data_IF_123955328520
#
_entry.id   IF_123955328520
#
_cell.length_a   1.000
_cell.length_b   1.000
_cell.length_c   1.000
_cell.angle_alpha   90.00
_cell.angle_beta   90.00
_cell.angle_gamma   90.00
#
_symmetry.space_group_name_H-M   'P 1'
#
loop_
_entity.id
_entity.type
_entity.pdbx_description
1 polymer ?
#
# COMPACT_ATOMS: atom_id res chain seq x y z
N UNK A 1 5.32 -4.37 5.70
CA UNK A 1 4.43 -4.46 7.49
C UNK A 1 3.80 -5.92 7.18
N UNK A 2 3.83 -6.95 7.78
CA UNK A 2 2.91 -8.41 7.23
C UNK A 2 2.16 -8.21 8.66
N UNK A 3 0.69 -8.48 8.15
CA UNK A 3 -0.67 -8.18 9.37
C UNK A 3 -1.00 -9.80 9.85
N UNK A 4 -0.60 -10.40 9.09
CA UNK A 4 -0.69 -12.00 9.43
C UNK A 4 0.61 -13.01 9.21
N UNK A 5 1.03 -13.76 9.96
CA UNK A 5 1.93 -14.82 9.90
C UNK A 5 1.90 -15.46 8.54
N UNK A 6 3.22 -15.98 8.17
CA UNK A 6 3.37 -16.48 6.80
C UNK A 6 2.90 -18.15 6.84
N UNK A 7 2.05 -18.34 7.05
CA UNK A 7 1.19 -19.58 7.06
C UNK A 7 1.35 -20.20 5.79
N UNK A 8 2.18 -20.34 4.66
CA UNK A 8 2.82 -21.12 3.59
C UNK A 8 3.64 -21.41 4.32
N UNK A 9 4.87 -21.10 4.88
CA UNK A 9 6.13 -21.63 5.75
C UNK A 9 5.57 -22.21 6.90
N UNK A 10 4.72 -21.96 7.34
CA UNK A 10 4.10 -22.66 9.27
C UNK A 10 2.96 -22.89 8.90
N UNK A 11 2.31 -24.20 8.17
CA UNK A 11 1.46 -24.90 8.23
C UNK A 11 0.47 -24.59 9.41
N UNK A 12 1.29 -24.59 10.36
CA UNK A 12 0.26 -24.89 11.46
C UNK A 12 1.16 -23.98 12.71
N UNK A 13 0.21 -22.78 13.52
CA UNK A 13 1.35 -22.15 14.60
C UNK A 13 0.54 -22.31 16.18
N UNK A 14 1.02 -21.97 16.77
CA UNK A 14 0.38 -22.01 18.11
C UNK A 14 -0.09 -20.36 18.36
N UNK A 15 -1.50 -20.84 19.26
CA UNK A 15 -2.07 -19.54 19.38
C UNK A 15 -0.94 -18.04 19.77
N UNK A 16 -0.24 -18.61 20.84
CA UNK A 16 0.82 -17.21 21.24
C UNK A 16 1.59 -16.44 19.85
N UNK A 17 1.69 -17.48 19.16
CA UNK A 17 2.20 -17.13 17.89
C UNK A 17 1.56 -16.17 16.38
N UNK A 18 0.42 -16.43 16.50
CA UNK A 18 -0.09 -15.94 15.72
C UNK A 18 -1.14 -14.38 15.95
N UNK A 19 -0.57 -13.40 14.93
CA UNK A 19 -1.11 -12.24 14.91
C UNK A 19 -2.42 -12.46 14.34
N UNK A 20 -3.25 -11.39 15.12
CA UNK A 20 -4.75 -10.82 14.80
C UNK A 20 -5.41 -11.98 15.19
N UNK A 21 -4.57 -13.34 15.85
CA UNK A 21 -5.98 -14.44 16.87
C UNK A 21 -7.22 -14.23 16.54
N UNK A 22 -7.64 -12.70 17.78
CA UNK A 22 -9.40 -12.94 17.89
C UNK A 22 -10.08 -12.88 16.38
N UNK A 23 -9.49 -12.21 15.87
CA UNK A 23 -9.76 -11.70 14.28
C UNK A 23 -10.11 -12.91 13.84
N UNK A 24 -9.09 -13.82 13.42
CA UNK A 24 -9.07 -14.62 12.54
C UNK A 24 -10.10 -16.38 13.30
N UNK A 25 -10.02 -16.05 14.44
CA UNK A 25 -11.19 -17.24 15.32
C UNK A 25 -12.64 -16.60 14.90
N UNK A 26 -12.68 -15.56 15.27
CA UNK A 26 -14.36 -14.44 15.08
C UNK A 26 -14.64 -14.56 13.41
N UNK A 27 -13.53 -14.81 12.87
CA UNK A 27 -13.84 -15.10 10.84
C UNK A 27 -13.82 -15.86 10.48
N UNK A 28 -13.89 -17.34 11.48
CA UNK A 28 -13.64 -18.01 11.04
C UNK A 28 -12.65 -19.07 9.59
N UNK A 29 -11.29 -18.25 9.64
CA UNK A 29 -10.30 -18.40 9.17
C UNK A 29 -9.84 -19.26 9.20
N UNK A 30 -9.23 -19.90 11.23
CA UNK A 30 -8.07 -20.78 11.55
C UNK A 30 -9.16 -22.13 12.45
N UNK A 31 -9.06 -22.78 12.05
CA UNK A 31 -9.73 -24.14 12.69
C UNK A 31 -8.29 -24.95 14.07
N UNK A 32 -9.07 -25.23 14.92
CA UNK A 32 -8.02 -26.05 16.10
C UNK A 32 -8.12 -27.47 15.37
N UNK A 33 -6.63 -28.03 15.26
CA UNK A 33 -6.06 -28.91 15.25
C UNK A 33 -5.30 -29.92 16.24
N UNK A 34 -5.27 -29.13 17.26
CA UNK A 34 -4.60 -30.02 18.45
C UNK A 34 -4.67 -28.93 18.89
N UNK A 35 -4.25 -29.02 20.68
CA UNK A 35 -4.78 -28.42 22.06
C UNK A 35 -3.64 -27.24 21.96
N UNK A 36 -3.89 -25.73 21.50
CA UNK A 36 -3.45 -24.68 20.98
C UNK A 36 -2.75 -24.38 19.78
N UNK A 37 -2.93 -25.41 19.08
CA UNK A 37 -2.34 -25.48 17.52
C UNK A 37 -3.30 -24.90 16.33
N UNK A 38 -3.46 -24.27 15.51
CA UNK A 38 -4.53 -23.79 14.61
C UNK A 38 -4.23 -23.79 13.42
N UNK A 39 -5.17 -24.01 12.86
CA UNK A 39 -4.30 -24.05 11.05
C UNK A 39 -5.30 -23.27 10.35
N UNK A 40 -5.07 -22.39 9.04
CA UNK A 40 -5.64 -21.37 8.38
C UNK A 40 -6.64 -22.54 7.45
N UNK A 41 -8.50 -22.36 7.38
CA UNK A 41 -8.53 -22.98 6.92
C UNK A 41 -9.66 -21.99 5.28
N UNK A 42 -9.04 -20.98 5.38
CA UNK A 42 -9.69 -20.10 4.35
C UNK A 42 -8.41 -19.44 3.80
N UNK A 43 -8.32 -19.02 2.43
CA UNK A 43 -7.50 -18.14 1.70
C UNK A 43 -6.60 -17.27 2.45
N UNK A 44 -5.29 -17.04 2.72
CA UNK A 44 -4.93 -15.94 3.59
C UNK A 44 -5.21 -14.72 2.74
N UNK A 45 -5.07 -14.83 1.32
CA UNK A 45 -5.70 -13.40 1.10
C UNK A 45 -7.12 -12.84 1.34
N UNK A 46 -7.73 -13.54 1.63
CA UNK A 46 -9.14 -13.07 2.16
C UNK A 46 -9.13 -13.03 3.54
N UNK A 47 -8.12 -13.66 4.24
CA UNK A 47 -7.67 -12.83 5.49
C UNK A 47 -7.69 -11.75 5.78
N UNK A 48 -6.43 -11.40 5.17
CA UNK A 48 -5.68 -10.10 4.99
C UNK A 48 -6.74 -8.96 4.05
N UNK A 49 -7.52 -9.05 3.21
CA UNK A 49 -8.76 -8.61 2.60
C UNK A 49 -9.08 -7.68 3.83
N UNK A 50 -9.68 -8.61 4.80
CA UNK A 50 -10.96 -8.44 5.31
C UNK A 50 -10.10 -7.76 7.07
N UNK A 51 -8.90 -7.74 7.03
CA UNK A 51 -8.19 -6.70 8.12
C UNK A 51 -7.81 -5.50 7.42
N UNK A 52 -7.26 -5.76 6.46
CA UNK A 52 -7.12 -4.34 5.25
C UNK A 52 -8.18 -3.22 5.15
N UNK A 53 -9.37 -4.08 5.25
CA UNK A 53 -11.09 -2.92 5.39
C UNK A 53 -11.29 -2.88 6.67
N UNK A 54 -10.65 -3.83 7.75
CA UNK A 54 -10.95 -2.76 9.08
C UNK A 54 -10.13 -2.17 9.62
N UNK A 55 -8.77 -2.12 9.29
CA UNK A 55 -7.75 -1.04 9.47
C UNK A 55 -8.46 -0.12 8.69
N UNK A 56 -8.54 0.07 7.71
CA UNK A 56 -9.15 1.03 6.61
C UNK A 56 -10.07 2.08 7.07
N UNK A 57 -11.59 0.96 7.32
CA UNK A 57 -12.15 1.75 8.15
C UNK A 57 -11.90 2.24 9.45
N UNK A 58 -11.05 2.15 10.76
CA UNK A 58 -10.69 2.76 11.84
C UNK A 58 -9.78 3.85 11.25
N UNK A 59 -9.21 4.18 10.14
CA UNK A 59 -8.47 5.12 9.85
C UNK A 59 -9.20 6.26 8.76
N UNK A 60 -10.52 6.02 8.49
CA UNK A 60 -11.34 6.52 8.03
C UNK A 60 -12.10 7.10 8.95
N UNK A 61 -12.54 6.60 10.00
CA UNK A 61 -13.23 7.42 11.01
C UNK A 61 -12.46 8.53 11.56
N UNK A 62 -10.80 8.07 11.88
CA UNK A 62 -10.21 9.32 12.22
C UNK A 62 -9.70 10.07 11.59
N UNK A 63 -10.08 9.98 10.44
CA UNK A 63 -9.65 11.04 9.31
C UNK A 63 -11.01 11.81 8.73
N UNK A 64 -12.27 11.30 9.64
CA UNK A 64 -13.85 11.98 8.97
C UNK A 64 -13.86 11.61 7.47
N UNK A 65 -13.54 10.91 6.69
CA UNK A 65 -13.81 10.36 5.55
C UNK A 65 -14.70 9.61 5.15
N UNK A 66 -16.12 10.02 4.79
CA UNK A 66 -16.58 9.29 4.81
C UNK A 66 -17.24 7.96 3.62
N UNK A 67 -15.92 8.69 2.35
CA UNK A 67 -15.78 7.21 1.36
C UNK A 67 -14.71 7.09 0.86
N UNK A 68 -14.22 5.85 1.47
CA UNK A 68 -12.90 5.54 1.57
C UNK A 68 -12.35 5.21 0.09
N UNK A 69 -13.13 4.40 -0.88
CA UNK A 69 -13.20 4.22 -2.06
C UNK A 69 -13.21 5.15 -3.11
N UNK A 70 -14.19 6.14 -2.72
CA UNK A 70 -13.67 7.32 -3.26
C UNK A 70 -12.56 8.00 -3.50
N UNK A 71 -11.79 8.11 -2.08
CA UNK A 71 -10.90 8.99 -1.77
C UNK A 71 -9.69 8.32 -2.00
N UNK A 72 -9.64 7.00 -2.12
CA UNK A 72 -8.48 6.47 -2.83
C UNK A 72 -8.19 6.40 -4.43
N UNK A 73 -10.05 6.24 -5.03
CA UNK A 73 -9.62 6.77 -6.11
C UNK A 73 -9.16 7.96 -6.95
N UNK A 74 -9.56 8.93 -6.01
CA UNK A 74 -9.16 10.48 -5.87
C UNK A 74 -7.84 10.62 -5.92
N UNK A 75 -6.91 10.03 -4.75
CA UNK A 75 -5.63 9.83 -4.56
C UNK A 75 -5.54 9.63 -5.55
N UNK A 76 -5.21 8.04 -6.18
CA UNK A 76 -4.94 7.62 -7.83
C UNK A 76 -4.72 8.37 -8.95
N UNK A 77 -6.00 9.00 -8.91
CA UNK A 77 -6.06 10.14 -10.04
C UNK A 77 -5.05 10.84 -9.57
N UNK A 78 -5.11 12.33 -8.51
CA UNK A 78 -4.33 12.63 -8.22
C UNK A 78 -3.02 12.33 -8.88
N UNK A 79 -1.94 11.10 -8.24
CA UNK A 79 -1.04 10.96 -9.20
C UNK A 79 -0.49 10.63 -9.88
N UNK A 80 -1.28 9.72 -10.74
CA UNK A 80 -1.50 9.80 -12.06
C UNK A 80 -1.17 10.92 -12.42
N UNK A 81 -2.01 11.80 -12.74
CA UNK A 81 -2.34 13.34 -13.20
C UNK A 81 -0.56 13.88 -13.04
N UNK A 82 -0.17 13.64 -11.79
CA UNK A 82 1.12 14.44 -11.12
C UNK A 82 2.41 13.69 -12.09
N UNK A 83 2.20 12.34 -12.23
CA UNK A 83 3.50 11.49 -12.94
C UNK A 83 3.22 11.72 -14.43
N UNK A 84 2.26 12.21 -14.88
CA UNK A 84 1.69 12.21 -16.35
C UNK A 84 2.73 13.69 -16.97
N UNK A 85 2.26 14.67 -16.09
CA UNK A 85 2.53 16.18 -16.28
C UNK A 85 4.34 16.41 -15.87
N UNK A 86 4.72 15.01 -15.01
CA UNK A 86 6.19 15.28 -14.60
C UNK A 86 6.75 14.74 -15.66
N UNK A 87 6.23 13.92 -16.09
CA UNK A 87 6.66 12.69 -17.34
C UNK A 87 7.19 13.34 -18.61
N UNK A 88 6.20 14.34 -18.99
CA UNK A 88 6.04 15.29 -19.87
C UNK A 88 6.80 16.26 -19.72
N UNK A 89 7.15 17.22 -18.96
CA UNK A 89 7.68 17.74 -18.41
C UNK A 89 9.23 17.93 -18.44
N UNK A 90 9.69 16.37 -17.95
CA UNK A 90 10.57 15.74 -18.22
C UNK A 90 11.59 15.51 -19.66
N UNK A 91 10.49 15.11 -20.40
CA UNK A 91 10.55 14.76 -21.51
C UNK A 91 11.44 16.38 -22.47
N UNK A 92 10.43 17.02 -21.97
CA UNK A 92 10.98 18.76 -22.86
C UNK A 92 12.22 18.75 -22.14
N UNK A 93 12.12 18.96 -20.83
CA UNK A 93 13.52 19.54 -20.05
C UNK A 93 14.63 19.03 -20.96
N UNK A 94 14.52 17.47 -20.87
CA UNK A 94 15.74 17.06 -22.22
C UNK A 94 15.94 17.07 -23.01
N UNK A 95 14.90 17.64 -24.26
CA UNK A 95 14.59 17.80 -25.29
C UNK A 95 15.29 19.73 -25.26
N UNK A 96 15.01 20.24 -24.34
CA UNK A 96 15.70 21.73 -24.44
C UNK A 96 16.97 21.73 -24.33
N UNK A 97 17.36 20.47 -23.26
CA UNK A 97 18.98 20.23 -22.57
C UNK A 97 19.85 19.56 -23.90
N UNK A 98 19.49 18.90 -24.58
CA UNK A 98 19.58 18.49 -25.97
C UNK A 98 20.54 19.27 -26.86
N UNK A 99 19.03 20.53 -27.65
CA UNK A 99 19.18 21.28 -28.62
C UNK A 99 20.00 22.40 -28.24
N UNK A 100 20.29 23.18 -26.77
CA UNK A 100 20.83 23.79 -26.68
C UNK A 100 22.74 23.42 -25.50
N UNK A 101 22.99 22.12 -25.63
CA UNK A 101 23.83 21.19 -25.41
C UNK A 101 24.45 21.54 -24.01
N UNK A 102 23.13 21.46 -22.85
CA UNK A 102 23.75 22.00 -21.82
C UNK A 102 23.08 20.51 -21.10
N UNK A 103 22.60 20.35 -19.68
CA UNK A 103 22.45 19.30 -18.92
C UNK A 103 20.81 19.27 -18.55
N UNK A 104 20.13 18.65 -18.48
CA UNK A 104 18.65 18.67 -17.94
C UNK A 104 18.61 19.29 -16.46
N UNK A 105 20.09 19.24 -15.74
CA UNK A 105 19.93 19.68 -14.52
C UNK A 105 19.80 21.23 -14.84
N UNK A 106 21.07 21.91 -15.22
CA UNK A 106 20.76 23.98 -15.65
C UNK A 106 19.76 23.76 -16.17
N UNK A 107 18.93 23.50 -17.20
CA UNK A 107 17.74 23.47 -17.21
C UNK A 107 16.73 23.16 -16.10
N UNK A 108 16.80 22.79 -15.44
CA UNK A 108 15.91 22.49 -14.46
C UNK A 108 16.25 23.72 -13.51
N UNK A 109 17.53 24.27 -13.29
CA UNK A 109 17.75 25.25 -12.20
C UNK A 109 17.09 26.42 -12.98
N UNK A 110 16.95 26.75 -14.20
CA UNK A 110 16.72 27.91 -14.89
C UNK A 110 14.93 27.64 -14.30
N UNK A 111 14.85 27.06 -15.06
CA UNK A 111 13.30 26.97 -14.23
C UNK A 111 12.19 27.01 -12.56
N UNK A 112 13.94 27.14 -12.36
CA UNK A 112 13.23 27.34 -10.36
C UNK A 112 12.51 25.97 -10.06
N UNK A 113 13.26 24.77 -10.85
CA UNK A 113 12.34 23.39 -10.45
C UNK A 113 13.78 22.21 -9.64
N UNK A 114 14.08 23.20 -8.41
CA UNK A 114 15.43 22.65 -7.58
C UNK A 114 14.76 21.53 -7.37
N UNK A 115 15.07 20.27 -7.16
CA UNK A 115 14.78 19.10 -6.33
C UNK A 115 15.55 19.40 -5.42
N UNK A 116 14.52 19.59 -4.26
CA UNK A 116 14.68 19.60 -2.59
C UNK A 116 15.54 18.13 -2.62
N UNK A 117 16.78 17.73 -1.45
CA UNK A 117 17.37 17.17 -1.48
C UNK A 117 16.49 15.59 -1.00
#
# INVERSE_FOLDING_TARGET
MKLLDDWEREKIIHKDKIRNFDFLVEGDFIKEVADGFYCLCKDIEAAEAELWKKANCEMAEHLGIEDINKEVKRFISLLNTYNEVKDIGQELIGRIANLRQTTAKDVHEELGMEMDP
#
